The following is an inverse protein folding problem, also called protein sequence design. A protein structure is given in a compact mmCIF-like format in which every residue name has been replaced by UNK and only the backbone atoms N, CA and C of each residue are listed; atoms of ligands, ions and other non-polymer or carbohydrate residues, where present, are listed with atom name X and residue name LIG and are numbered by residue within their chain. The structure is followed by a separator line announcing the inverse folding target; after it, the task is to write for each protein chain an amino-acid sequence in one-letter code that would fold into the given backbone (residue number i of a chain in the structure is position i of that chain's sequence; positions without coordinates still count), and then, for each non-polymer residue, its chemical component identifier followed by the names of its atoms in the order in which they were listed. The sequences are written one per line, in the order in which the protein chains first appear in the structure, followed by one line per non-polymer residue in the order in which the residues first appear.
data_IF_460278098682
#
_entry.id   IF_460278098682
#
_cell.length_a   1.000
_cell.length_b   1.000
_cell.length_c   1.000
_cell.angle_alpha   90.00
_cell.angle_beta   90.00
_cell.angle_gamma   90.00
#
_symmetry.space_group_name_H-M   'P 1'
#
loop_
_entity.id
_entity.type
_entity.pdbx_description
1 polymer ?
#
# COMPACT_ATOMS: atom_id res chain seq x y z
N UNK A 1 5.60 21.18 -12.05
CA UNK A 1 6.81 21.01 -12.51
C UNK A 1 7.83 20.00 -12.75
N UNK A 2 8.31 20.15 -11.49
CA UNK A 2 8.99 18.55 -10.73
C UNK A 2 8.17 17.37 -11.24
N UNK A 3 6.88 17.01 -10.58
CA UNK A 3 6.35 16.01 -10.40
C UNK A 3 5.92 15.85 -11.89
N UNK A 4 5.80 16.60 -12.85
CA UNK A 4 5.97 16.28 -14.54
C UNK A 4 6.55 15.90 -14.77
N UNK A 5 8.01 16.02 -14.52
CA UNK A 5 9.49 15.87 -14.67
C UNK A 5 9.62 14.45 -14.00
N UNK A 6 8.78 14.18 -13.28
CA UNK A 6 9.22 12.34 -12.41
C UNK A 6 8.07 11.55 -13.37
N UNK A 7 7.26 12.21 -13.95
CA UNK A 7 6.48 11.33 -15.11
C UNK A 7 6.64 11.22 -16.39
N UNK A 8 7.18 12.25 -16.80
CA UNK A 8 7.85 12.47 -18.61
C UNK A 8 8.73 12.65 -18.77
N UNK A 9 9.66 12.94 -17.92
CA UNK A 9 11.34 13.39 -17.94
C UNK A 9 11.42 11.99 -18.71
N UNK A 10 13.00 12.10 -19.38
CA UNK A 10 13.70 10.93 -19.46
C UNK A 10 14.12 10.36 -18.49
N UNK A 11 14.74 8.94 -17.94
CA UNK A 11 15.17 8.30 -17.01
C UNK A 11 16.11 8.87 -16.03
N UNK A 12 16.78 9.95 -16.29
CA UNK A 12 18.24 10.85 -16.18
C UNK A 12 17.09 11.60 -14.97
N UNK A 13 16.48 12.42 -15.70
CA UNK A 13 15.74 13.45 -15.75
C UNK A 13 14.17 12.85 -14.12
N UNK A 14 14.20 12.21 -14.89
CA UNK A 14 13.13 10.90 -13.22
C UNK A 14 13.93 10.52 -11.94
N UNK A 15 15.05 10.21 -12.19
CA UNK A 15 16.64 10.05 -10.93
C UNK A 15 16.39 11.44 -10.40
N UNK A 16 16.97 12.13 -10.61
CA UNK A 16 17.34 13.73 -10.07
C UNK A 16 15.46 14.40 -9.05
N UNK A 17 14.78 14.28 -10.36
CA UNK A 17 12.93 14.33 -9.46
C UNK A 17 13.03 13.39 -8.16
N UNK A 18 13.35 12.30 -8.80
CA UNK A 18 13.10 11.56 -7.38
C UNK A 18 13.71 11.53 -6.12
N UNK A 19 15.18 12.12 -6.60
CA UNK A 19 15.92 12.45 -5.48
C UNK A 19 15.59 13.66 -5.05
N UNK A 20 15.23 14.65 -5.51
CA UNK A 20 14.74 15.48 -4.88
C UNK A 20 13.38 15.98 -4.05
N UNK A 21 12.46 15.24 -4.47
CA UNK A 21 11.35 14.39 -3.75
C UNK A 21 11.47 14.02 -2.46
N UNK A 22 12.61 12.88 -2.66
CA UNK A 22 12.98 12.44 -1.09
C UNK A 22 13.84 12.97 -0.12
N UNK A 23 14.35 13.79 -0.39
CA UNK A 23 15.30 15.14 0.29
C UNK A 23 14.35 16.06 0.77
N UNK A 24 13.10 16.73 0.10
CA UNK A 24 12.23 17.11 0.82
C UNK A 24 11.24 16.07 1.10
N UNK A 25 11.18 15.13 1.92
CA UNK A 25 10.82 14.50 3.35
C UNK A 25 11.69 13.73 4.47
N UNK A 26 12.91 14.14 3.70
CA UNK A 26 13.47 14.10 4.85
C UNK A 26 13.97 14.90 5.89
N UNK A 27 14.06 16.47 5.03
CA UNK A 27 13.67 17.73 6.22
C UNK A 27 12.88 18.58 5.97
N UNK A 28 11.79 18.15 4.98
CA UNK A 28 10.99 19.29 5.14
C UNK A 28 9.84 19.00 6.15
N UNK A 29 8.67 20.11 6.02
CA UNK A 29 8.13 19.97 6.78
C UNK A 29 6.30 19.47 6.72
N UNK A 30 5.85 19.32 7.34
CA UNK A 30 4.31 18.42 6.90
C UNK A 30 3.15 18.99 5.85
N UNK A 31 3.49 20.66 5.91
CA UNK A 31 2.44 21.06 5.00
C UNK A 31 3.34 21.28 3.32
N UNK A 32 4.52 20.72 3.59
CA UNK A 32 5.41 20.44 2.05
C UNK A 32 5.56 19.26 1.69
N UNK A 33 5.08 18.75 2.29
CA UNK A 33 4.75 17.24 2.16
C UNK A 33 3.06 16.90 1.67
N UNK A 34 2.58 17.29 3.12
CA UNK A 34 1.07 17.35 1.71
C UNK A 34 0.43 18.46 0.72
N UNK A 35 1.63 19.52 0.62
CA UNK A 35 1.60 20.12 -0.76
C UNK A 35 1.59 18.77 -2.03
N UNK A 36 2.67 18.16 -1.65
CA UNK A 36 3.41 17.27 -3.16
C UNK A 36 2.53 16.44 -3.41
N UNK A 37 1.87 15.51 -2.04
CA UNK A 37 0.81 14.93 -2.22
C UNK A 37 -0.27 15.46 -3.26
N UNK A 38 -1.10 16.80 -2.69
CA UNK A 38 -2.06 17.70 -3.18
C UNK A 38 -1.86 17.60 -4.99
N UNK A 39 -0.32 17.49 -5.23
CA UNK A 39 -0.15 17.75 -6.69
C UNK A 39 0.41 16.61 -6.99
N UNK A 40 0.03 15.60 -6.55
CA UNK A 40 -0.11 13.74 -7.21
C UNK A 40 1.08 13.35 -7.78
N UNK A 41 1.92 13.53 -6.45
CA UNK A 41 3.56 12.97 -6.30
C UNK A 41 3.54 11.60 -6.29
N UNK A 42 2.37 10.70 -5.91
CA UNK A 42 2.43 9.52 -5.52
C UNK A 42 2.38 8.44 -6.69
N UNK A 43 1.29 8.75 -7.56
CA UNK A 43 1.69 7.52 -8.69
C UNK A 43 2.98 7.76 -9.47
N UNK A 44 3.49 8.81 -10.09
CA UNK A 44 4.50 8.93 -10.45
C UNK A 44 5.37 8.21 -10.00
N UNK A 45 6.03 8.90 -8.71
CA UNK A 45 6.90 8.29 -7.95
C UNK A 45 6.40 6.29 -7.31
N UNK A 46 5.84 5.99 -7.58
CA UNK A 46 5.47 4.43 -6.82
C UNK A 46 5.95 3.77 -8.45
N UNK A 47 5.39 4.57 -10.05
CA UNK A 47 6.17 3.93 -11.10
C UNK A 47 7.42 3.50 -10.86
N UNK A 48 8.35 4.20 -10.27
CA UNK A 48 9.59 4.18 -10.19
C UNK A 48 10.28 3.33 -9.72
N UNK A 49 8.98 2.51 -8.69
CA UNK A 49 9.38 0.84 -7.90
C UNK A 49 9.97 0.22 -8.39
N UNK A 50 9.68 0.01 -9.61
CA UNK A 50 10.08 -1.46 -10.77
C UNK A 50 11.30 -1.06 -11.89
N UNK A 51 11.96 0.10 -11.40
CA UNK A 51 13.40 -0.23 -12.14
C UNK A 51 14.15 -0.49 -11.66
N UNK A 52 14.95 -0.87 -13.08
CA UNK A 52 16.34 -1.86 -12.55
C UNK A 52 17.42 -1.05 -11.84
N UNK A 53 17.47 0.14 -11.15
CA UNK A 53 18.58 0.50 -10.55
C UNK A 53 17.83 1.10 -9.03
N UNK A 54 18.49 -0.21 -8.49
CA UNK A 54 18.05 -0.56 -7.29
C UNK A 54 18.33 0.89 -6.24
N UNK A 55 19.20 1.77 -6.60
CA UNK A 55 19.65 2.85 -5.46
C UNK A 55 18.45 3.73 -6.18
N UNK A 56 17.37 3.61 -7.13
CA UNK A 56 16.50 4.65 -7.33
C UNK A 56 15.23 4.01 -6.49
N UNK A 57 15.42 2.83 -6.31
CA UNK A 57 13.91 2.06 -5.91
C UNK A 57 13.91 2.28 -4.25
N UNK A 58 15.55 1.61 -3.71
CA UNK A 58 15.60 2.56 -2.58
C UNK A 58 15.51 3.88 -1.82
N UNK A 59 15.60 4.81 -2.96
CA UNK A 59 15.17 6.65 -2.46
C UNK A 59 13.74 6.43 -2.56
N UNK A 60 13.37 5.51 -3.82
CA UNK A 60 11.98 5.65 -3.91
C UNK A 60 11.01 5.25 -2.96
N UNK A 61 11.68 3.94 -1.76
CA UNK A 61 10.91 3.35 -0.72
C UNK A 61 11.21 3.87 0.62
N UNK A 62 12.22 4.67 0.74
CA UNK A 62 12.39 5.40 1.58
C UNK A 62 12.04 7.01 1.68
N UNK A 63 11.31 7.76 0.35
CA UNK A 63 10.70 8.62 0.56
C UNK A 63 9.19 8.35 0.94
N UNK A 64 8.36 7.22 0.31
CA UNK A 64 7.12 7.01 0.68
C UNK A 64 6.99 6.26 2.18
N UNK A 65 7.95 5.45 2.77
CA UNK A 65 8.49 5.16 4.08
C UNK A 65 7.81 6.70 4.94
N UNK A 66 8.73 7.70 4.52
CA UNK A 66 8.72 8.91 5.51
C UNK A 66 7.44 10.20 4.77
N UNK A 67 6.87 9.83 3.89
CA UNK A 67 6.01 10.32 3.53
C UNK A 67 4.32 9.99 4.07
N UNK A 68 4.46 8.27 4.55
CA UNK A 68 3.40 7.90 5.04
C UNK A 68 3.32 8.05 6.73
N UNK A 69 4.87 8.25 7.46
CA UNK A 69 5.16 8.56 8.69
C UNK A 69 5.20 9.59 9.13
N UNK A 70 4.82 10.95 8.45
CA UNK A 70 4.43 12.50 8.06
C UNK A 70 3.37 12.81 8.47
N UNK A 71 2.52 11.60 8.08
CA UNK A 71 1.24 12.18 7.10
C UNK A 71 0.39 11.88 9.02
N UNK A 72 0.95 11.38 10.12
CA UNK A 72 0.36 11.05 11.03
C UNK A 72 -1.39 10.36 10.64
N UNK A 73 -2.25 11.51 11.08
CA UNK A 73 -4.38 10.59 10.94
C UNK A 73 -4.40 10.89 9.31
N UNK A 74 -3.66 11.34 8.34
CA UNK A 74 -3.71 11.62 6.88
C UNK A 74 -3.15 9.95 6.22
N UNK A 75 -2.49 9.27 7.11
CA UNK A 75 -1.39 7.92 6.58
C UNK A 75 -2.23 6.99 6.25
N UNK A 76 -3.65 6.86 6.66
CA UNK A 76 -4.74 5.87 5.62
C UNK A 76 -5.12 6.51 4.07
N UNK A 77 -5.43 7.72 4.04
CA UNK A 77 -5.68 8.32 3.11
C UNK A 77 -4.43 8.23 1.81
N UNK A 78 -3.35 8.37 2.37
CA UNK A 78 -2.12 7.97 1.67
C UNK A 78 -1.73 6.71 1.26
N UNK A 79 -1.97 5.68 2.30
CA UNK A 79 -2.08 4.42 2.24
C UNK A 79 -2.64 4.38 0.92
N UNK A 80 -4.05 4.62 0.65
CA UNK A 80 -5.19 4.43 -0.23
C UNK A 80 -4.61 4.62 -1.56
N UNK A 81 -4.23 5.82 -1.95
CA UNK A 81 -3.75 6.23 -2.72
C UNK A 81 -2.35 5.60 -3.42
N UNK A 82 -1.88 4.37 -2.63
CA UNK A 82 -0.64 4.41 -2.97
C UNK A 82 -1.00 2.92 -3.42
N UNK A 83 -2.38 2.63 -3.08
CA UNK A 83 -2.71 1.41 -3.41
C UNK A 83 -3.54 1.50 -4.46
N UNK A 84 -4.38 2.36 -4.81
CA UNK A 84 -5.51 2.57 -5.89
C UNK A 84 -4.38 3.17 -7.26
N UNK A 85 -2.76 3.30 -7.19
CA UNK A 85 -2.14 3.55 -8.32
C UNK A 85 -1.00 2.04 -8.16
N UNK A 86 -1.69 1.25 -7.61
CA UNK A 86 -0.79 -0.21 -8.21
C UNK A 86 0.40 -0.34 -7.46
N UNK A 87 0.76 0.75 -6.20
CA UNK A 87 1.76 1.10 -5.55
C UNK A 87 2.14 -0.11 -4.51
N UNK A 88 1.24 -0.40 -3.92
CA UNK A 88 1.33 -1.70 -2.65
C UNK A 88 1.55 -3.17 -3.64
N UNK A 89 1.41 -3.26 -4.50
CA UNK A 89 1.60 -4.68 -5.27
C UNK A 89 3.00 -4.62 -5.95
N UNK A 90 3.30 -3.61 -5.42
CA UNK A 90 5.14 -3.15 -6.20
C UNK A 90 5.81 -3.29 -5.37
N UNK A 91 5.07 -2.94 -4.02
CA UNK A 91 6.02 -2.44 -2.69
C UNK A 91 6.24 -4.33 -2.35
N UNK A 92 4.87 -4.84 -2.51
CA UNK A 92 4.86 -6.52 -2.32
C UNK A 92 6.07 -7.29 -2.69
N UNK A 93 6.02 -7.23 -4.36
CA UNK A 93 6.98 -7.40 -5.23
C UNK A 93 8.37 -7.39 -4.53
N UNK A 94 8.99 -6.17 -3.89
CA UNK A 94 9.84 -5.79 -3.33
C UNK A 94 10.47 -6.61 -2.42
N UNK A 95 9.53 -7.17 -1.45
CA UNK A 95 10.09 -8.32 -0.54
C UNK A 95 10.91 -9.49 -0.92
N UNK A 96 10.55 -9.50 -1.96
CA UNK A 96 11.38 -10.82 -2.99
C UNK A 96 12.93 -10.38 -3.59
N UNK A 97 13.41 -8.84 -3.29
CA UNK A 97 14.52 -8.44 -4.19
C UNK A 97 15.69 -8.68 -3.17
N UNK A 98 16.93 -8.83 -4.15
CA UNK A 98 18.01 -9.63 -4.25
C UNK A 98 19.08 -8.38 -3.04
N UNK A 99 18.27 -7.11 -2.66
CA UNK A 99 19.11 -6.35 -1.73
C UNK A 99 17.98 -6.28 -0.77
N UNK A 100 18.95 -6.62 0.10
CA UNK A 100 18.33 -6.94 1.61
C UNK A 100 17.73 -5.85 2.53
N UNK A 101 18.51 -4.80 2.37
CA UNK A 101 17.97 -3.29 2.46
C UNK A 101 16.57 -2.54 1.61
N UNK A 102 16.62 -3.39 0.82
CA UNK A 102 15.30 -2.64 0.11
C UNK A 102 14.04 -3.75 0.37
N UNK A 103 14.70 -4.87 0.57
CA UNK A 103 13.59 -5.83 1.09
C UNK A 103 13.07 -5.80 2.38
N UNK A 104 13.97 -5.28 3.54
CA UNK A 104 13.57 -5.11 4.68
C UNK A 104 12.61 -3.77 4.73
N UNK A 105 13.05 -2.78 4.04
CA UNK A 105 12.30 -1.71 3.88
C UNK A 105 10.69 -2.01 3.13
N UNK A 106 10.64 -2.11 2.29
CA UNK A 106 9.53 -3.25 1.82
C UNK A 106 8.49 -3.73 3.29
N UNK A 107 9.55 -4.91 3.95
CA UNK A 107 8.43 -5.48 4.93
C UNK A 107 8.25 -4.49 5.94
N UNK A 108 8.90 -3.62 6.58
CA UNK A 108 8.54 -2.90 7.27
C UNK A 108 7.07 -1.34 6.98
N UNK A 109 6.92 -1.43 5.66
CA UNK A 109 6.24 -0.77 5.18
C UNK A 109 4.87 -1.09 5.04
N UNK A 110 4.77 -2.03 4.62
CA UNK A 110 4.07 -2.97 4.86
C UNK A 110 3.27 -3.46 6.05
N UNK A 111 4.01 -3.75 6.84
CA UNK A 111 3.68 -4.30 8.39
C UNK A 111 3.18 -2.80 8.99
N UNK A 112 3.63 -1.50 8.99
CA UNK A 112 3.42 -0.65 9.64
C UNK A 112 2.13 0.10 9.38
N UNK A 113 1.67 -0.60 8.05
CA UNK A 113 0.95 0.98 7.32
C UNK A 113 0.11 0.17 6.85
N UNK A 114 -0.36 -0.74 5.74
CA UNK A 114 -1.13 -1.70 5.01
C UNK A 114 -1.27 -2.99 6.17
N UNK A 115 -0.60 -3.85 6.98
CA UNK A 115 -1.18 -4.77 7.82
C UNK A 115 -1.85 -4.37 8.79
N UNK A 116 -2.50 -3.52 9.04
CA UNK A 116 -3.81 -3.25 9.84
C UNK A 116 -4.52 -4.24 9.07
N UNK A 117 -4.56 -5.16 9.72
CA UNK A 117 -5.55 -6.41 9.40
C UNK A 117 -6.82 -5.53 10.85
N UNK A 118 -7.57 -4.87 9.95
CA UNK A 118 -9.16 -4.91 10.30
C UNK A 118 -9.37 -6.13 11.39
N UNK A 119 -9.44 -5.83 13.01
CA UNK A 119 -10.12 -6.81 13.53
C UNK A 119 -11.36 -6.07 13.58
N UNK A 120 -12.32 -6.58 12.28
CA UNK A 120 -12.77 -6.85 11.19
C UNK A 120 -12.56 -8.44 11.26
N UNK A 121 -11.83 -9.66 12.35
CA UNK A 121 -12.75 -10.70 12.75
C UNK A 121 -14.34 -10.32 13.37
N UNK A 122 -15.15 -10.14 12.06
CA UNK A 122 -16.50 -10.33 12.51
C UNK A 122 -17.13 -11.25 13.83
N UNK A 123 -17.43 -10.61 15.08
CA UNK A 123 -17.62 -11.99 16.06
C UNK A 123 -18.73 -12.74 15.56
N UNK A 124 -19.34 -12.65 14.71
CA UNK A 124 -20.33 -13.80 13.98
C UNK A 124 -19.48 -14.89 13.40
N UNK A 125 -18.17 -14.88 13.03
CA UNK A 125 -17.52 -16.19 12.48
C UNK A 125 -16.99 -17.09 13.22
N UNK A 126 -17.05 -17.00 14.54
CA UNK A 126 -16.60 -18.08 15.24
C UNK A 126 -17.96 -18.83 15.06
N UNK A 127 -17.93 -20.31 15.42
CA UNK A 127 -18.89 -21.37 14.95
C UNK A 127 -18.86 -21.58 16.72
N UNK A 128 -19.92 -20.76 17.22
CA UNK A 128 -20.42 -21.30 18.36
C UNK A 128 -20.60 -22.78 18.15
N UNK A 129 -19.63 -23.23 19.87
CA UNK A 129 -19.41 -24.70 19.61
C UNK A 129 -20.45 -25.35 20.60
N UNK A 130 -21.81 -26.05 19.95
CA UNK A 130 -22.61 -26.37 20.81
C UNK A 130 -22.04 -27.31 22.03
N UNK A 131 -22.13 -27.17 23.00
CA UNK A 131 -21.66 -28.02 23.90
C UNK A 131 -22.54 -29.93 23.66
N UNK A 132 -21.29 -30.52 23.18
CA UNK A 132 -22.00 -31.85 22.54
C UNK A 132 -21.09 -32.33 21.14
N UNK A 133 -20.07 -31.49 20.45
CA UNK A 133 -19.53 -31.90 19.62
C UNK A 133 -20.07 -32.07 17.93
N UNK A 134 -21.14 -31.51 17.93
CA UNK A 134 -21.88 -31.72 16.55
C UNK A 134 -22.30 -30.69 15.49
N UNK A 135 -21.40 -30.70 14.50
CA UNK A 135 -21.21 -29.11 13.69
C UNK A 135 -23.00 -29.07 13.50
N UNK A 136 -23.76 -27.84 13.66
CA UNK A 136 -25.45 -27.89 13.24
C UNK A 136 -25.11 -26.50 11.76
N UNK A 137 -25.14 -27.17 10.72
CA UNK A 137 -25.80 -26.21 9.30
C UNK A 137 -26.91 -25.61 9.78
N UNK A 138 -27.13 -24.48 9.89
CA UNK A 138 -28.52 -24.00 10.09
C UNK A 138 -28.83 -23.36 8.46
N UNK A 139 -30.19 -24.39 7.83
CA UNK A 139 -30.48 -23.84 6.57
C UNK A 139 -31.69 -23.14 6.69
N UNK A 140 -31.51 -22.14 7.02
CA UNK A 140 -32.35 -20.86 6.59
C UNK A 140 -31.43 -20.21 5.45
N UNK A 141 -31.56 -20.91 4.30
CA UNK A 141 -31.90 -20.37 3.19
C UNK A 141 -32.89 -20.73 2.73
N UNK A 142 -33.71 -19.79 2.29
CA UNK A 142 -35.72 -19.21 1.82
C UNK A 142 -34.92 -20.34 0.06
N UNK A 143 -35.34 -21.59 0.30
CA UNK A 143 -35.52 -22.66 -0.63
C UNK A 143 -37.14 -22.07 -1.48
N UNK A 144 -37.74 -21.57 -2.25
CA UNK A 144 -39.12 -21.72 -2.81
C UNK A 144 -39.16 -23.35 -3.27
N UNK A 145 -40.30 -23.79 -2.64
CA UNK A 145 -40.61 -25.24 -2.84
C UNK A 145 -41.51 -24.62 -4.21
N UNK A 146 -41.21 -25.15 -5.48
CA UNK A 146 -41.83 -25.69 -6.88
C UNK A 146 -41.10 -27.18 -7.06
N UNK A 147 -42.45 -27.96 -7.18
CA UNK A 147 -42.12 -29.46 -7.47
C UNK A 147 -41.98 -29.85 -8.56
N UNK A 148 -41.04 -30.88 -8.65
CA UNK A 148 -41.59 -31.35 -10.22
C UNK A 148 -41.69 -33.07 -9.96
N UNK A 149 -42.35 -33.30 -10.62
CA UNK A 149 -43.17 -34.91 -10.28
C UNK A 149 -41.96 -35.63 -11.91
N UNK A 150 -41.75 -36.47 -11.31
CA UNK A 150 -41.32 -37.94 -13.24
C UNK A 150 -42.49 -39.03 -12.45
#
# INVERSE_FOLDING_TARGET
MIIHLLDKGDFGTQKEAAWAISNLTISGRKDQVAYLIQQNVIPPFCNLLTVKDAQVVQVVLDGLSNILKMADDEAETIANLIEECGGLEKIEQLQNHENEDIYKLAYEIIDQFFSSDDIDEDPSLVPETIQGGTFGFNSSANVPAEGFQF
#
